data_IF_721710092525
#
_entry.id   IF_721710092525
#
_cell.length_a   1.000
_cell.length_b   1.000
_cell.length_c   1.000
_cell.angle_alpha   90.00
_cell.angle_beta   90.00
_cell.angle_gamma   90.00
#
_symmetry.space_group_name_H-M   'P 1'
#
loop_
_entity.id
_entity.type
_entity.pdbx_description
1 polymer ?
#
# COMPACT_ATOMS: atom_id res chain seq x y z
N UNK A 1 20.52 0.93 25.56
CA UNK A 1 20.06 -0.62 24.87
C UNK A 1 18.85 -1.36 26.75
N UNK A 2 19.22 -1.11 27.43
CA UNK A 2 18.62 -1.66 28.86
C UNK A 2 17.25 -1.28 29.11
N UNK A 3 16.77 -0.25 27.97
CA UNK A 3 14.75 0.29 28.09
C UNK A 3 14.26 -0.65 26.88
N UNK A 4 14.43 -1.40 26.25
CA UNK A 4 14.25 -2.29 25.17
C UNK A 4 13.77 -3.68 26.33
N UNK A 5 14.28 -3.90 27.35
CA UNK A 5 14.39 -4.94 27.82
C UNK A 5 13.18 -4.87 28.98
N UNK A 6 12.95 -3.22 29.57
CA UNK A 6 11.89 -3.24 30.61
C UNK A 6 10.28 -2.93 29.57
N UNK A 7 10.19 -2.25 28.99
CA UNK A 7 8.91 -2.18 28.06
C UNK A 7 9.29 -4.39 27.30
N UNK A 8 8.03 -4.74 27.61
CA UNK A 8 8.01 -6.28 27.17
C UNK A 8 7.38 -6.28 26.02
N UNK A 9 8.26 -5.52 24.84
CA UNK A 9 8.13 -5.45 23.32
C UNK A 9 8.21 -6.31 23.06
N UNK A 10 8.81 -7.60 22.81
CA UNK A 10 8.95 -8.39 22.60
C UNK A 10 7.41 -9.62 23.33
N UNK A 11 6.65 -9.33 23.93
CA UNK A 11 5.45 -10.11 24.50
C UNK A 11 4.37 -9.68 23.60
N UNK A 12 4.34 -8.79 22.69
CA UNK A 12 3.38 -8.21 21.49
C UNK A 12 2.68 -8.97 21.10
N UNK A 13 1.91 -9.98 21.07
CA UNK A 13 0.86 -11.28 20.15
C UNK A 13 1.00 -10.46 18.57
N UNK A 14 1.46 -11.25 17.80
CA UNK A 14 1.19 -11.34 16.50
C UNK A 14 -0.04 -10.28 15.97
N UNK A 15 -1.15 -11.11 16.57
CA UNK A 15 -2.61 -10.39 16.23
C UNK A 15 -2.85 -9.04 16.20
N UNK A 16 -2.59 -8.36 17.90
CA UNK A 16 -2.24 -7.14 18.24
C UNK A 16 -1.38 -6.19 17.24
N UNK A 17 -0.39 -6.94 17.00
CA UNK A 17 0.42 -6.20 15.70
C UNK A 17 -0.30 -5.78 14.50
N UNK A 18 -0.66 -7.08 13.82
CA UNK A 18 -1.47 -7.29 12.73
C UNK A 18 -2.75 -5.74 12.73
N UNK A 19 -3.31 -6.22 13.71
CA UNK A 19 -4.77 -5.33 13.94
C UNK A 19 -4.62 -3.44 13.87
N UNK A 20 -3.42 -3.36 14.72
CA UNK A 20 -2.95 -1.89 14.89
C UNK A 20 -1.84 -1.46 14.16
N UNK A 21 -1.19 -2.39 13.42
CA UNK A 21 -0.95 -1.11 12.24
C UNK A 21 -1.92 -1.67 11.11
N UNK A 22 -2.81 -2.35 10.59
CA UNK A 22 -3.74 -2.58 9.73
C UNK A 22 -5.00 -1.09 10.10
N UNK A 23 -4.91 -0.88 11.45
CA UNK A 23 -5.95 0.22 11.65
C UNK A 23 -5.18 1.70 11.37
N UNK A 24 -3.76 1.79 11.54
CA UNK A 24 -3.12 2.90 11.20
C UNK A 24 -2.76 3.18 9.40
N UNK A 25 -2.80 1.97 8.99
CA UNK A 25 -2.27 1.90 7.45
C UNK A 25 -4.22 2.58 7.16
N UNK A 26 -5.23 1.91 7.64
CA UNK A 26 -6.52 2.01 7.10
C UNK A 26 -6.65 3.71 7.29
N UNK A 27 -6.86 4.32 8.73
CA UNK A 27 -6.92 5.57 8.79
C UNK A 27 -6.08 6.60 7.82
N UNK A 28 -4.64 6.41 8.10
CA UNK A 28 -3.74 7.20 7.03
C UNK A 28 -4.30 7.00 6.02
N UNK A 29 -4.75 6.03 4.89
CA UNK A 29 -4.97 6.33 3.64
C UNK A 29 -5.96 6.68 3.45
N UNK A 30 -7.15 6.87 4.75
CA UNK A 30 -8.73 6.86 4.19
C UNK A 30 -8.84 8.67 4.53
N UNK A 31 -8.10 9.33 5.53
CA UNK A 31 -7.30 10.34 5.39
C UNK A 31 -6.74 11.36 4.61
N UNK A 32 -6.01 10.45 3.95
CA UNK A 32 -5.45 10.99 2.04
C UNK A 32 -6.04 11.03 1.41
N UNK A 33 -6.62 10.17 1.28
CA UNK A 33 -8.01 9.70 0.12
C UNK A 33 -9.16 11.12 0.36
N UNK A 34 -9.31 10.97 1.27
CA UNK A 34 -10.46 12.41 1.48
C UNK A 34 -9.42 13.40 1.16
N UNK A 35 -8.98 13.98 1.77
CA UNK A 35 -7.74 15.08 1.60
C UNK A 35 -7.51 15.17 -0.41
N UNK A 36 -7.45 13.91 -0.66
CA UNK A 36 -7.29 14.41 -2.23
C UNK A 36 -8.50 14.41 -3.33
N UNK A 37 -9.64 14.02 -3.01
CA UNK A 37 -11.07 14.34 -3.38
C UNK A 37 -11.43 14.97 -2.64
N UNK A 38 -11.11 15.58 -1.49
CA UNK A 38 -11.81 17.26 -1.59
C UNK A 38 -11.20 18.27 -2.04
N UNK A 39 -9.63 17.87 -2.78
CA UNK A 39 -8.87 18.71 -3.12
C UNK A 39 -9.35 18.76 -4.47
N UNK A 40 -9.51 17.69 -5.36
CA UNK A 40 -9.94 17.63 -6.96
C UNK A 40 -11.74 18.46 -6.14
N UNK A 41 -12.19 18.34 -5.42
CA UNK A 41 -13.76 18.98 -5.02
C UNK A 41 -13.64 20.88 -5.31
N UNK A 42 -12.68 21.08 -4.48
CA UNK A 42 -12.84 22.17 -4.28
C UNK A 42 -12.41 23.26 -5.74
N UNK A 43 -10.98 22.09 -6.18
CA UNK A 43 -10.71 22.89 -7.56
C UNK A 43 -11.68 22.51 -8.93
N UNK A 44 -12.53 22.10 -8.61
CA UNK A 44 -14.02 21.94 -10.02
C UNK A 44 -14.06 23.53 -10.33
N UNK A 45 -13.46 23.89 -11.13
CA UNK A 45 -13.89 25.32 -12.05
C UNK A 45 -14.91 25.44 -12.36
N UNK A 46 -15.46 24.55 -13.52
CA UNK A 46 -17.01 24.47 -14.13
C UNK A 46 -17.46 23.01 -14.31
N UNK A 47 -16.40 22.68 -13.29
CA UNK A 47 -17.07 20.37 -13.55
C UNK A 47 -18.53 20.27 -12.97
N UNK A 48 -19.35 19.60 -13.69
CA UNK A 48 -20.75 19.28 -13.11
C UNK A 48 -20.42 17.73 -12.63
N UNK A 49 -19.64 17.85 -11.50
CA UNK A 49 -19.49 16.84 -10.29
C UNK A 49 -19.97 16.70 -9.53
N UNK A 50 -21.59 15.38 -9.71
CA UNK A 50 -22.52 15.08 -8.45
C UNK A 50 -21.96 15.21 -7.62
N UNK A 51 -22.63 15.40 -6.34
CA UNK A 51 -22.42 14.89 -4.70
C UNK A 51 -21.85 13.64 -4.46
N UNK A 52 -22.79 12.66 -5.47
CA UNK A 52 -22.46 11.24 -5.64
C UNK A 52 -21.13 10.95 -5.97
N UNK A 53 -20.62 11.23 -7.21
CA UNK A 53 -19.28 11.54 -7.70
C UNK A 53 -18.29 11.28 -6.57
N UNK A 54 -18.50 12.34 -5.94
CA UNK A 54 -17.13 12.83 -4.92
C UNK A 54 -17.24 11.39 -4.16
N UNK A 55 -18.43 10.77 -3.37
CA UNK A 55 -18.16 9.35 -2.80
C UNK A 55 -17.15 8.31 -3.14
N UNK A 56 -17.71 8.21 -4.94
CA UNK A 56 -17.34 7.12 -5.66
C UNK A 56 -15.62 7.39 -5.69
N UNK A 57 -15.59 8.89 -6.01
CA UNK A 57 -13.66 9.61 -5.89
C UNK A 57 -13.16 9.02 -5.14
N UNK A 58 -13.80 9.38 -3.89
CA UNK A 58 -13.30 9.07 -2.42
C UNK A 58 -12.86 7.35 -2.03
N UNK A 59 -13.87 6.67 -2.38
CA UNK A 59 -13.23 5.44 -2.30
C UNK A 59 -12.98 4.72 -2.92
N UNK A 60 -12.64 4.96 -4.69
CA UNK A 60 -11.65 4.64 -5.82
C UNK A 60 -10.28 5.07 -5.48
N UNK A 61 -9.67 6.24 -4.91
CA UNK A 61 -8.45 6.74 -4.59
C UNK A 61 -8.40 6.12 -3.21
N UNK A 62 -9.07 6.05 -2.35
CA UNK A 62 -8.77 5.08 -0.50
C UNK A 62 -8.28 3.73 -1.37
N UNK A 63 -9.23 2.98 -2.46
CA UNK A 63 -9.10 1.37 -1.89
C UNK A 63 -7.55 1.52 -3.08
N UNK A 64 -7.26 2.35 -4.23
CA UNK A 64 -5.74 2.56 -4.70
C UNK A 64 -4.59 2.94 -4.06
N UNK A 65 -4.79 4.25 -2.74
CA UNK A 65 -3.85 4.37 -1.90
C UNK A 65 -3.33 3.09 -0.59
N UNK A 66 -4.38 2.55 -0.53
CA UNK A 66 -4.69 1.29 0.40
C UNK A 66 -3.90 -0.02 -0.53
N UNK A 67 -4.01 0.17 -1.62
CA UNK A 67 -3.15 -0.99 -2.65
C UNK A 67 -1.74 -0.58 -1.95
N UNK A 68 -1.34 1.15 -2.72
CA UNK A 68 0.37 0.93 -2.73
C UNK A 68 0.78 1.12 -1.50
N UNK A 69 -0.26 1.18 -0.41
CA UNK A 69 0.40 1.37 0.85
C UNK A 69 0.84 -0.14 1.19
N UNK A 70 0.05 -1.32 1.50
CA UNK A 70 0.25 -2.34 1.39
C UNK A 70 1.35 -3.16 0.64
N UNK A 71 1.70 -2.83 -0.44
CA UNK A 71 3.01 -2.84 -1.28
C UNK A 71 3.91 -2.68 -0.70
N UNK A 72 3.88 -1.42 -0.13
CA UNK A 72 5.26 -0.66 0.03
C UNK A 72 5.38 -0.99 1.25
N UNK A 73 4.36 -1.35 2.36
CA UNK A 73 4.40 -2.32 3.66
C UNK A 73 5.56 -3.59 3.20
N UNK A 74 5.18 -4.21 2.55
CA UNK A 74 5.81 -5.70 1.92
C UNK A 74 6.86 -5.12 1.59
N UNK A 75 7.53 -4.35 0.39
CA UNK A 75 8.89 -3.93 -0.19
C UNK A 75 9.55 -3.85 1.16
N UNK A 76 9.25 -2.76 2.06
CA UNK A 76 10.47 -2.44 3.04
C UNK A 76 10.40 -3.24 4.17
N UNK A 77 9.87 -4.58 4.16
CA UNK A 77 10.06 -5.43 4.44
C UNK A 77 11.47 -6.07 4.11
N UNK A 78 11.71 -6.60 3.13
CA UNK A 78 12.39 -7.26 2.52
C UNK A 78 13.64 -6.81 1.60
N UNK A 79 13.42 -5.74 1.16
CA UNK A 79 14.33 -4.37 0.71
C UNK A 79 15.23 -3.81 2.20
N UNK A 80 16.64 -3.91 1.86
CA UNK A 80 17.35 -3.11 2.62
C UNK A 80 17.32 -1.60 2.32
N UNK A 81 17.44 -0.75 3.51
CA UNK A 81 16.97 0.71 3.78
C UNK A 81 17.45 1.36 2.71
N UNK A 82 19.16 0.93 2.31
CA UNK A 82 19.69 1.74 1.06
C UNK A 82 18.93 2.02 0.30
N UNK A 83 18.37 0.72 -0.69
CA UNK A 83 17.99 0.66 -1.88
C UNK A 83 16.53 0.72 -1.81
N UNK A 84 15.54 1.59 -0.74
CA UNK A 84 14.44 1.21 -0.68
C UNK A 84 13.90 2.41 -1.63
N UNK A 85 14.80 3.64 -1.94
CA UNK A 85 13.96 5.20 -2.71
C UNK A 85 14.39 4.70 -3.95
N UNK A 86 15.42 3.67 -4.42
CA UNK A 86 15.37 3.02 -5.41
C UNK A 86 14.38 2.10 -6.08
N UNK A 87 13.32 1.55 -5.69
CA UNK A 87 13.04 0.57 -5.28
C UNK A 87 11.14 1.35 -5.36
N UNK A 88 10.93 2.09 -4.82
CA UNK A 88 9.81 3.15 -4.88
C UNK A 88 9.95 4.03 -5.84
N UNK A 89 10.65 4.51 -5.97
CA UNK A 89 11.09 5.39 -7.21
C UNK A 89 10.56 4.74 -8.70
N UNK A 90 11.11 3.73 -8.47
CA UNK A 90 10.50 2.53 -10.40
C UNK A 90 9.34 2.17 -9.89
N UNK A 91 8.93 1.75 -8.80
CA UNK A 91 7.02 1.49 -9.04
C UNK A 91 6.65 2.94 -9.21
N UNK A 92 6.98 3.67 -8.44
CA UNK A 92 5.94 5.32 -9.00
C UNK A 92 5.97 5.35 -10.54
N UNK A 93 7.23 5.53 -11.32
CA UNK A 93 7.38 5.55 -12.25
C UNK A 93 6.66 4.55 -13.02
N UNK A 94 6.79 3.44 -12.90
CA UNK A 94 6.08 2.39 -14.05
C UNK A 94 4.38 2.88 -13.29
N UNK A 95 3.95 2.83 -12.81
CA UNK A 95 2.23 3.28 -12.26
C UNK A 95 2.20 4.37 -13.01
N UNK A 96 2.81 5.79 -12.77
CA UNK A 96 2.50 7.15 -14.02
C UNK A 96 2.97 6.61 -15.15
N UNK A 97 3.92 5.96 -15.53
CA UNK A 97 4.06 6.05 -17.18
C UNK A 97 2.87 5.10 -17.58
N UNK A 98 2.01 4.45 -16.83
CA UNK A 98 1.20 3.00 -17.10
C UNK A 98 -0.09 3.70 -17.56
N UNK A 99 -0.32 5.23 -16.66
CA UNK A 99 -1.50 6.28 -16.87
C UNK A 99 -1.16 7.21 -18.36
N UNK A 100 -0.22 7.53 -18.62
CA UNK A 100 0.06 8.75 -19.46
C UNK A 100 0.03 7.75 -20.95
N UNK A 101 0.77 6.26 -20.97
CA UNK A 101 1.05 5.85 -22.31
C UNK A 101 0.04 5.14 -23.19
N UNK A 102 -0.07 5.61 -24.26
CA UNK A 102 -1.32 4.72 -25.04
C UNK A 102 -0.84 3.29 -25.95
N UNK A 103 -1.38 2.39 -24.52
CA UNK A 103 -0.81 1.20 -24.84
C UNK A 103 -2.11 0.34 -26.01
N UNK A 104 -2.60 1.05 -26.29
CA UNK A 104 -3.29 0.63 -27.69
C UNK A 104 -2.31 0.58 -29.20
N UNK A 105 -1.90 1.87 -29.67
CA UNK A 105 -0.48 1.83 -30.10
C UNK A 105 0.46 1.52 -29.78
N UNK A 106 0.76 0.62 -28.88
CA UNK A 106 2.13 -0.13 -28.93
C UNK A 106 2.33 -1.68 -29.12
N UNK A 107 3.48 -2.52 -29.19
CA UNK A 107 3.68 -3.80 -28.99
C UNK A 107 2.99 -4.20 -27.75
N UNK A 108 2.62 -5.52 -28.59
CA UNK A 108 2.41 -6.30 -27.43
C UNK A 108 2.69 -6.64 -26.24
N UNK A 109 4.34 -6.64 -26.07
CA UNK A 109 5.21 -6.45 -25.19
C UNK A 109 4.77 -5.64 -24.19
N UNK A 110 4.39 -4.28 -24.10
CA UNK A 110 3.79 -3.29 -23.66
C UNK A 110 2.59 -3.29 -22.72
N UNK A 111 1.81 -4.30 -23.12
CA UNK A 111 0.50 -4.38 -22.49
C UNK A 111 0.76 -4.51 -21.27
N UNK A 112 1.25 -5.27 -20.68
CA UNK A 112 1.47 -5.84 -19.44
C UNK A 112 1.28 -4.50 -18.32
N UNK A 113 1.21 -3.42 -19.03
CA UNK A 113 0.86 -2.23 -17.91
C UNK A 113 -0.43 -2.08 -17.69
N UNK A 114 -1.33 -2.97 -18.30
CA UNK A 114 -2.73 -2.86 -17.74
C UNK A 114 -2.90 -3.06 -16.81
N UNK A 115 -2.05 -4.10 -16.25
CA UNK A 115 -2.20 -5.27 -14.82
C UNK A 115 -2.16 -4.13 -13.29
N UNK A 116 -1.23 -2.62 -13.92
CA UNK A 116 -0.73 -1.94 -13.02
C UNK A 116 -1.76 -0.81 -12.32
N UNK A 117 -2.26 -0.77 -10.82
CA UNK A 117 -2.69 -0.58 -10.38
C UNK A 117 -3.06 1.09 -10.32
N UNK A 118 -1.94 1.78 -11.17
CA UNK A 118 -2.32 3.14 -11.06
C UNK A 118 -2.96 3.14 -12.50
N UNK A 119 -3.03 2.22 -13.58
CA UNK A 119 -3.66 2.22 -14.80
C UNK A 119 -5.29 2.39 -14.67
N UNK A 120 -5.57 1.53 -14.04
CA UNK A 120 -6.83 0.73 -13.57
C UNK A 120 -7.31 1.75 -12.59
N UNK A 121 -6.88 2.72 -11.70
CA UNK A 121 -7.63 3.88 -11.19
C UNK A 121 -7.84 4.80 -11.97
N UNK A 122 -6.98 5.22 -12.90
CA UNK A 122 -7.19 5.95 -14.05
C UNK A 122 -8.42 6.10 -14.84
N UNK A 123 -8.42 4.70 -15.09
CA UNK A 123 -9.50 4.18 -16.52
C UNK A 123 -11.20 4.21 -15.36
N UNK A 124 -10.99 3.47 -13.78
CA UNK A 124 -12.16 3.88 -12.94
C UNK A 124 -12.61 4.97 -12.83
N UNK A 125 -11.57 6.34 -12.34
CA UNK A 125 -11.80 7.78 -11.88
C UNK A 125 -12.94 8.00 -13.39
N UNK A 126 -11.80 7.98 -14.66
CA UNK A 126 -12.48 8.84 -15.86
C UNK A 126 -13.78 8.10 -15.86
N UNK A 127 -14.42 6.84 -15.73
CA UNK A 127 -15.63 6.46 -15.76
C UNK A 127 -16.29 7.01 -14.42
N UNK A 128 -16.17 7.40 -13.33
CA UNK A 128 -17.06 7.77 -12.44
C UNK A 128 -17.10 9.39 -12.49
N UNK A 129 -16.58 9.52 -13.37
CA UNK A 129 -16.35 11.46 -13.83
C UNK A 129 -16.69 11.61 -14.95
N UNK A 130 -17.19 10.68 -15.94
CA UNK A 130 -17.67 10.79 -17.51
C UNK A 130 -19.41 10.16 -17.34
N UNK A 131 -19.16 9.62 -16.23
CA UNK A 131 -21.17 8.79 -15.81
C UNK A 131 -21.02 7.91 -16.65
N UNK A 132 -20.16 6.74 -16.87
CA UNK A 132 -20.10 5.79 -18.15
C UNK A 132 -19.95 6.08 -19.19
N UNK A 133 -19.26 7.32 -20.13
CA UNK A 133 -18.87 6.79 -21.13
C UNK A 133 -17.61 5.74 -21.90
N UNK A 134 -16.86 5.12 -20.32
CA UNK A 134 -15.93 4.55 -20.42
C UNK A 134 -16.04 3.31 -19.97
N UNK A 135 -16.45 2.39 -20.81
CA UNK A 135 -16.78 0.87 -20.31
C UNK A 135 -15.72 0.29 -20.15
N UNK A 136 -14.51 0.55 -18.78
CA UNK A 136 -13.86 -0.46 -18.22
C UNK A 136 -13.91 -0.78 -17.15
N UNK A 137 -14.79 -0.32 -16.44
CA UNK A 137 -15.17 -0.62 -14.90
C UNK A 137 -15.16 -2.03 -14.26
N UNK A 138 -15.74 -3.05 -15.44
CA UNK A 138 -15.71 -4.49 -15.08
C UNK A 138 -14.27 -4.96 -15.27
N UNK A 139 -13.18 -4.77 -15.95
CA UNK A 139 -12.19 -5.09 -15.56
C UNK A 139 -11.24 -4.43 -14.67
N UNK A 140 -11.17 -2.79 -14.84
CA UNK A 140 -10.50 -2.45 -13.72
C UNK A 140 -10.75 -2.25 -12.01
N UNK A 141 -12.08 -2.44 -11.80
CA UNK A 141 -12.56 -2.58 -10.40
C UNK A 141 -11.90 -4.04 -9.85
N UNK A 142 -12.04 -5.33 -10.31
CA UNK A 142 -11.54 -6.84 -10.05
C UNK A 142 -9.76 -6.52 -9.99
N UNK A 143 -9.58 -6.07 -10.82
CA UNK A 143 -7.69 -6.43 -11.24
C UNK A 143 -7.63 -5.28 -9.89
N UNK A 144 -7.65 -3.70 -9.41
CA UNK A 144 -7.64 -3.12 -8.39
C UNK A 144 -8.35 -3.92 -6.74
N UNK A 145 -9.08 -4.53 -6.74
CA UNK A 145 -9.44 -5.52 -6.08
C UNK A 145 -8.51 -6.89 -6.09
N UNK A 146 -8.20 -7.16 -6.68
CA UNK A 146 -7.00 -8.26 -6.84
C UNK A 146 -5.67 -7.68 -6.23
N UNK A 147 -5.14 -6.56 -6.43
CA UNK A 147 -4.14 -6.11 -5.83
C UNK A 147 -4.09 -5.78 -4.51
N UNK A 148 -5.58 -5.42 -3.70
CA UNK A 148 -5.91 -4.97 -2.45
C UNK A 148 -5.40 -6.66 -1.60
N UNK A 149 -6.34 -7.69 -2.13
CA UNK A 149 -5.91 -8.93 -1.53
C UNK A 149 -4.78 -9.43 -1.81
N UNK A 150 -3.58 -9.44 -2.86
CA UNK A 150 -2.06 -9.26 -3.21
C UNK A 150 -1.59 -8.88 -1.76
N UNK A 151 -1.76 -7.44 -1.84
CA UNK A 151 -1.02 -6.70 -0.83
C UNK A 151 -1.52 -6.78 0.83
N UNK A 152 -2.69 -7.42 1.07
CA UNK A 152 -3.24 -7.86 2.33
C UNK A 152 -2.52 -9.36 2.90
N UNK A 153 -2.13 -10.28 1.87
CA UNK A 153 -1.55 -11.37 1.54
C UNK A 153 0.10 -10.63 2.26
N UNK A 154 0.22 -10.11 1.28
CA UNK A 154 1.86 -9.34 1.43
C UNK A 154 2.19 -9.33 3.19
N UNK A 155 1.33 -8.08 3.61
CA UNK A 155 1.14 -7.44 4.46
C UNK A 155 1.31 -8.63 5.79
N UNK A 156 0.14 -9.43 5.67
CA UNK A 156 0.07 -10.75 6.45
C UNK A 156 1.82 -11.44 6.87
N UNK A 157 2.29 -11.66 5.88
CA UNK A 157 3.57 -12.34 5.37
C UNK A 157 4.60 -11.35 5.72
N UNK A 158 4.56 -10.23 5.14
CA UNK A 158 5.48 -9.70 5.85
C UNK A 158 5.83 -9.24 7.34
N UNK A 159 4.55 -9.10 8.07
CA UNK A 159 4.27 -8.99 9.49
C UNK A 159 5.11 -9.99 10.75
N UNK A 160 4.47 -11.26 9.53
CA UNK A 160 4.62 -12.54 10.09
C UNK A 160 6.56 -13.00 10.24
N UNK A 161 7.01 -12.48 9.50
CA UNK A 161 8.54 -12.46 9.34
C UNK A 161 9.35 -11.34 9.77
N UNK A 162 8.42 -10.42 9.86
CA UNK A 162 9.33 -9.34 11.16
C UNK A 162 9.09 -9.89 12.17
N UNK A 163 8.08 -10.20 12.70
CA UNK A 163 7.68 -10.61 14.13
C UNK A 163 8.66 -11.68 14.52
N UNK A 164 9.34 -12.60 13.43
CA UNK A 164 9.89 -14.07 14.16
C UNK A 164 11.34 -13.69 13.63
N UNK A 165 11.86 -12.58 13.03
CA UNK A 165 13.22 -11.98 12.90
C UNK A 165 13.49 -11.42 14.30
N UNK A 166 12.69 -10.53 14.51
CA UNK A 166 12.55 -9.76 15.95
C UNK A 166 12.62 -11.42 17.26
N UNK A 167 11.84 -11.48 17.24
CA UNK A 167 12.27 -12.52 18.36
C UNK A 167 13.39 -13.44 18.74
N UNK A 168 13.74 -14.07 17.18
CA UNK A 168 14.96 -14.43 17.12
C UNK A 168 15.99 -13.91 17.77
N UNK A 169 15.90 -12.61 17.36
CA UNK A 169 17.40 -11.94 17.68
C UNK A 169 16.92 -11.53 19.36
N UNK A 170 15.74 -11.71 19.81
CA UNK A 170 15.88 -11.18 21.48
C UNK A 170 16.57 -12.51 21.98
N UNK A 171 15.92 -13.22 21.64
CA UNK A 171 16.46 -15.15 22.34
C UNK A 171 18.02 -14.90 22.16
N UNK A 172 18.76 -14.54 21.39
CA UNK A 172 20.15 -14.33 21.18
C UNK A 172 20.72 -13.73 22.33
N UNK A 173 20.26 -12.41 22.22
CA UNK A 173 20.71 -11.12 23.16
C UNK A 173 20.45 -11.96 24.90
N UNK A 174 19.49 -12.44 24.97
CA UNK A 174 19.26 -13.25 25.95
C UNK A 174 19.71 -14.45 25.98
N UNK A 175 20.63 -14.96 25.79
CA UNK A 175 21.62 -16.12 25.55
C UNK A 175 22.70 -15.86 25.98
N UNK A 176 23.07 -14.61 25.24
CA UNK A 176 24.45 -14.04 25.20
C UNK A 176 24.87 -13.50 26.41
N UNK A 177 23.93 -12.80 27.34
CA UNK A 177 23.54 -11.77 28.66
C UNK A 177 24.02 -12.99 29.62
N UNK A 178 23.36 -14.27 29.33
CA UNK A 178 23.46 -15.33 30.61
C UNK A 178 24.69 -16.12 30.25
N UNK A 179 25.59 -16.15 29.33
CA UNK A 179 26.49 -16.28 29.08
C UNK A 179 28.04 -15.48 29.70
N UNK A 180 27.57 -14.44 29.77
CA UNK A 180 28.91 -13.20 30.19
C UNK A 180 28.14 -13.37 32.08
N UNK A 181 26.97 -13.64 32.38
CA UNK A 181 26.92 -13.62 33.57
C UNK A 181 27.28 -14.68 34.13
N UNK A 182 27.82 -16.23 33.52
CA UNK A 182 28.29 -17.19 34.14
C UNK A 182 29.75 -17.17 33.90
N UNK A 183 30.31 -16.42 33.00
CA UNK A 183 32.11 -16.13 33.01
C UNK A 183 32.25 -15.08 34.06
N UNK A 184 31.50 -14.37 34.80
CA UNK A 184 31.76 -13.14 35.78
C UNK A 184 31.36 -14.31 37.24
#
# INVERSE_FOLDING_TARGET
>A
MKISLKFNLFAVSLTQLISFRALVAFVYTFSSALAMSGYIWVFREEWDVHSSQFGLTSMTIWLAMQVHFLLLEFVTTFVPMQIIPFAILTWIILNVSSTLSPFELSPGFYRWGYALPGRELYDTLLQVWTRGCNPYLGRSLPILWSWWIVGVVGFAVALRYRHQTAMKAGIEIIENEKSERSRA
#
